data_IF_753392479328
#
_entry.id   IF_753392479328
#
_cell.length_a   1.000
_cell.length_b   1.000
_cell.length_c   1.000
_cell.angle_alpha   90.00
_cell.angle_beta   90.00
_cell.angle_gamma   90.00
#
_symmetry.space_group_name_H-M   'P 1'
#
loop_
_entity.id
_entity.type
_entity.pdbx_description
1 polymer ?
#
# COMPACT_ATOMS: atom_id res chain seq x y z
N UNK A 1 -59.92 18.01 -7.53
CA UNK A 1 -58.51 18.79 -8.34
C UNK A 1 -58.14 19.47 -6.93
N UNK A 2 -56.76 18.68 -6.44
CA UNK A 2 -56.48 19.54 -4.79
C UNK A 2 -55.12 19.60 -5.23
N UNK A 3 -54.88 20.79 -4.94
CA UNK A 3 -53.74 21.72 -4.95
C UNK A 3 -53.08 21.46 -4.12
N UNK A 4 -51.22 21.06 -3.80
CA UNK A 4 -50.74 20.93 -2.93
C UNK A 4 -49.59 21.61 -2.91
N UNK A 5 -49.28 22.66 -2.30
CA UNK A 5 -48.49 23.81 -2.72
C UNK A 5 -47.07 23.60 -2.05
N UNK A 6 -45.84 23.05 -2.65
CA UNK A 6 -44.59 22.90 -1.73
C UNK A 6 -44.25 24.17 -1.07
N UNK A 7 -44.03 24.13 0.26
CA UNK A 7 -42.90 24.91 0.71
C UNK A 7 -41.80 24.48 0.75
N UNK A 8 -40.51 25.22 0.02
CA UNK A 8 -39.01 24.78 0.07
C UNK A 8 -38.77 25.99 1.19
N UNK A 9 -38.04 25.01 1.97
CA UNK A 9 -37.47 25.51 2.89
C UNK A 9 -35.73 25.42 2.28
N UNK A 10 -35.17 26.83 1.51
CA UNK A 10 -34.20 26.97 1.57
C UNK A 10 -32.66 27.18 2.88
N UNK A 11 -32.28 26.05 3.16
CA UNK A 11 -31.56 25.91 4.40
C UNK A 11 -29.55 26.24 3.66
N UNK A 12 -29.67 27.59 4.01
CA UNK A 12 -28.16 28.08 3.96
C UNK A 12 -27.31 27.65 4.54
N UNK A 13 -26.73 26.65 5.19
CA UNK A 13 -25.85 25.89 6.08
C UNK A 13 -24.46 26.30 5.38
N UNK A 14 -23.76 26.85 6.36
CA UNK A 14 -22.28 28.05 5.47
C UNK A 14 -21.14 26.84 5.48
N UNK A 15 -20.17 27.05 4.55
CA UNK A 15 -18.56 26.42 4.35
C UNK A 15 -18.04 27.05 5.60
N UNK A 16 -17.73 26.50 6.49
CA UNK A 16 -16.24 26.33 7.20
C UNK A 16 -14.99 26.38 6.39
N UNK A 17 -14.57 26.80 5.88
CA UNK A 17 -12.75 26.37 5.54
C UNK A 17 -11.67 26.65 6.57
N UNK A 18 -11.83 25.43 6.89
CA UNK A 18 -10.35 25.31 7.91
C UNK A 18 -9.40 25.63 7.27
N UNK A 19 -8.42 26.80 7.09
CA UNK A 19 -7.64 27.33 6.62
C UNK A 19 -6.82 26.53 8.01
N UNK A 20 -5.57 26.19 8.28
CA UNK A 20 -4.34 25.46 8.79
C UNK A 20 -3.26 25.77 7.99
N UNK A 21 -2.24 26.30 8.00
CA UNK A 21 -1.22 27.38 8.42
C UNK A 21 -0.18 26.82 8.53
N UNK A 22 0.77 27.51 7.63
CA UNK A 22 2.50 26.93 7.18
C UNK A 22 3.01 28.07 8.17
N UNK A 23 4.12 27.60 8.81
CA UNK A 23 4.63 28.31 9.21
C UNK A 23 6.23 28.17 8.11
N UNK A 24 6.26 29.46 7.27
CA UNK A 24 8.07 29.51 6.93
C UNK A 24 8.69 30.41 7.67
N UNK A 25 10.12 29.77 7.89
CA UNK A 25 11.33 30.94 8.07
C UNK A 25 11.85 30.66 9.62
N UNK A 26 13.41 30.33 9.22
CA UNK A 26 14.78 30.85 9.40
C UNK A 26 15.47 29.59 10.47
N UNK A 27 16.47 29.03 10.33
CA UNK A 27 17.81 30.17 10.07
C UNK A 27 19.12 30.06 11.89
N UNK A 28 19.39 29.19 11.09
CA UNK A 28 20.85 29.04 12.00
C UNK A 28 21.31 27.51 12.24
N UNK A 29 22.51 26.88 11.85
CA UNK A 29 23.79 27.96 12.08
C UNK A 29 25.05 26.98 12.58
N UNK A 30 25.57 26.14 12.79
CA UNK A 30 26.66 25.38 13.00
C UNK A 30 26.62 24.97 14.52
N UNK A 31 27.94 24.04 15.08
CA UNK A 31 29.43 24.26 14.49
C UNK A 31 29.62 22.60 13.78
N UNK A 32 30.52 22.39 13.17
CA UNK A 32 31.58 21.58 12.44
C UNK A 32 32.45 20.88 13.64
N UNK A 33 32.37 19.89 13.30
CA UNK A 33 33.68 18.94 14.14
C UNK A 33 34.15 18.08 12.90
N UNK A 34 34.88 18.11 12.37
CA UNK A 34 35.91 17.23 11.64
C UNK A 34 36.89 16.65 12.59
N UNK A 35 36.88 15.11 12.21
CA UNK A 35 37.81 14.55 12.60
C UNK A 35 38.36 13.54 11.95
N UNK A 36 40.21 13.55 11.51
CA UNK A 36 40.32 12.73 10.23
C UNK A 36 41.21 11.81 10.31
N UNK A 37 41.03 11.14 9.67
CA UNK A 37 42.95 9.88 9.67
C UNK A 37 42.22 8.67 9.14
N UNK A 38 41.93 7.97 7.97
CA UNK A 38 43.33 7.17 7.48
C UNK A 38 43.54 6.03 7.90
N UNK A 39 43.71 4.71 6.44
CA UNK A 39 43.96 4.79 4.99
C UNK A 39 44.18 3.91 4.79
N UNK A 40 44.74 3.15 3.54
CA UNK A 40 45.12 1.73 3.26
C UNK A 40 44.05 1.10 2.89
N UNK A 41 43.85 0.33 1.50
CA UNK A 41 43.98 -0.63 1.00
C UNK A 41 45.61 -1.34 0.82
N UNK A 42 45.56 -2.71 0.05
CA UNK A 42 45.03 -3.35 -0.11
C UNK A 42 45.16 -5.31 -0.09
N UNK A 43 44.75 -6.41 -0.77
CA UNK A 43 45.13 -7.34 -1.16
C UNK A 43 45.77 -8.72 -0.62
N UNK A 44 45.14 -9.98 -0.55
CA UNK A 44 45.90 -11.05 -1.09
C UNK A 44 45.29 -12.22 -0.51
N UNK A 45 44.74 -13.27 -1.23
CA UNK A 45 44.76 -14.86 -1.11
C UNK A 45 45.03 -15.69 0.11
N UNK A 46 44.45 -16.76 -0.50
CA UNK A 46 45.07 -18.06 0.24
C UNK A 46 45.08 -18.08 1.87
N UNK A 47 44.95 -19.93 2.13
CA UNK A 47 44.85 -20.90 1.88
C UNK A 47 43.94 -21.96 2.39
N UNK A 48 43.56 -23.32 1.55
CA UNK A 48 43.14 -24.48 2.17
C UNK A 48 44.28 -24.87 2.75
N UNK A 49 43.58 -25.57 4.49
CA UNK A 49 44.36 -27.08 4.81
C UNK A 49 43.42 -27.66 5.59
N UNK A 50 43.65 -28.79 4.81
CA UNK A 50 42.75 -29.92 5.57
C UNK A 50 43.27 -30.60 6.53
N UNK A 51 42.74 -31.87 7.61
CA UNK A 51 43.15 -32.19 8.73
C UNK A 51 42.95 -32.33 10.04
N UNK A 52 41.80 -33.33 10.73
CA UNK A 52 41.27 -34.00 10.52
C UNK A 52 40.56 -34.72 11.77
N UNK A 53 39.66 -35.18 11.96
CA UNK A 53 39.46 -36.16 13.04
C UNK A 53 38.03 -35.43 14.36
N UNK A 54 36.75 -36.58 13.85
CA UNK A 54 35.93 -37.08 14.56
C UNK A 54 35.37 -36.36 15.80
N UNK A 55 34.24 -36.05 16.15
CA UNK A 55 33.22 -36.68 17.11
C UNK A 55 31.42 -36.40 16.21
N UNK A 56 31.33 -37.70 16.60
CA UNK A 56 30.00 -37.55 16.02
C UNK A 56 28.95 -36.39 16.69
N UNK A 57 28.18 -35.46 16.02
CA UNK A 57 26.75 -35.03 16.23
C UNK A 57 26.27 -35.35 14.85
N UNK A 58 25.14 -36.07 14.93
CA UNK A 58 23.67 -36.50 13.98
C UNK A 58 23.12 -35.26 13.93
N UNK A 59 23.24 -34.74 13.12
CA UNK A 59 22.78 -33.20 12.68
C UNK A 59 22.43 -33.17 11.10
N UNK A 60 21.03 -33.62 11.09
CA UNK A 60 20.57 -34.19 9.67
C UNK A 60 20.97 -32.48 8.90
N UNK A 61 21.30 -32.59 8.09
CA UNK A 61 21.87 -31.26 7.03
C UNK A 61 20.91 -31.67 6.15
N UNK A 62 20.01 -31.53 5.89
CA UNK A 62 18.93 -31.27 4.27
C UNK A 62 19.82 -30.32 3.78
N UNK A 63 20.42 -30.56 2.93
CA UNK A 63 21.24 -30.05 1.97
C UNK A 63 20.20 -29.44 0.97
N UNK A 64 19.13 -29.03 1.22
CA UNK A 64 18.09 -28.21 -0.04
C UNK A 64 19.40 -27.79 -1.15
N UNK A 65 19.60 -27.95 -2.06
CA UNK A 65 20.20 -27.39 -3.84
C UNK A 65 19.24 -26.12 -3.24
N UNK A 66 19.59 -25.20 -2.89
CA UNK A 66 19.00 -23.80 -3.87
C UNK A 66 19.22 -23.47 -5.28
N UNK A 67 18.16 -24.53 -5.99
CA UNK A 67 18.09 -24.34 -7.34
C UNK A 67 17.53 -22.71 -7.30
N UNK A 68 18.39 -21.92 -8.09
CA UNK A 68 18.12 -20.38 -8.59
C UNK A 68 16.77 -20.42 -9.08
N UNK A 69 15.74 -20.45 -8.59
CA UNK A 69 14.50 -20.32 -9.11
C UNK A 69 14.10 -18.78 -9.00
N UNK A 70 13.54 -18.58 -10.50
CA UNK A 70 12.90 -17.11 -10.43
C UNK A 70 12.08 -16.84 -9.00
N UNK A 71 12.46 -15.95 -8.59
CA UNK A 71 11.91 -15.59 -7.29
C UNK A 71 10.64 -14.76 -7.14
N UNK A 72 10.27 -13.93 -8.27
CA UNK A 72 9.33 -13.26 -8.76
C UNK A 72 7.74 -13.21 -8.29
N UNK A 73 7.90 -14.59 -8.12
CA UNK A 73 6.22 -14.82 -7.66
C UNK A 73 5.83 -15.47 -6.42
N UNK A 74 7.30 -15.41 -5.41
CA UNK A 74 6.66 -15.68 -3.91
C UNK A 74 6.16 -14.37 -3.11
N UNK A 75 4.93 -14.40 -2.59
CA UNK A 75 4.18 -13.40 -2.31
C UNK A 75 4.82 -13.55 -0.28
N UNK A 76 5.10 -12.61 0.01
CA UNK A 76 5.43 -12.51 1.64
C UNK A 76 4.47 -11.64 2.48
N UNK A 77 4.73 -11.49 3.67
CA UNK A 77 3.67 -10.53 4.28
C UNK A 77 4.56 -9.19 4.38
N UNK A 78 3.55 -8.21 3.97
CA UNK A 78 3.87 -6.50 4.00
C UNK A 78 3.57 -6.02 5.21
N UNK A 79 4.73 -5.83 5.96
CA UNK A 79 5.07 -5.28 7.43
C UNK A 79 4.95 -4.25 7.87
N UNK A 80 4.87 -3.49 7.20
CA UNK A 80 4.48 -1.87 7.58
C UNK A 80 2.63 -1.15 7.47
N UNK A 81 2.36 -2.43 6.80
CA UNK A 81 0.91 -1.87 7.02
C UNK A 81 -0.34 -2.51 8.50
N UNK A 82 1.15 -2.89 9.22
CA UNK A 82 -0.04 -4.24 10.11
C UNK A 82 -0.22 -3.18 11.67
N UNK A 83 0.35 -1.84 11.73
CA UNK A 83 0.26 -1.01 12.95
C UNK A 83 -1.05 -0.29 12.61
N UNK A 84 -1.35 -0.19 10.80
CA UNK A 84 -2.59 0.27 11.22
C UNK A 84 -4.07 -0.88 10.56
N UNK A 85 -3.88 -2.19 11.18
CA UNK A 85 -4.68 -2.97 10.94
C UNK A 85 -4.76 -3.57 9.57
N UNK A 86 -3.73 -3.05 8.30
CA UNK A 86 -3.35 -3.99 7.26
C UNK A 86 -2.65 -5.10 7.02
N UNK A 87 -3.10 -6.38 6.74
CA UNK A 87 -2.43 -7.28 6.05
C UNK A 87 -2.70 -7.47 5.12
N UNK A 88 -1.51 -7.89 4.25
CA UNK A 88 -1.77 -8.11 2.80
C UNK A 88 -0.51 -9.04 2.42
N UNK A 89 -0.16 -9.82 1.36
CA UNK A 89 1.13 -10.33 1.29
C UNK A 89 1.47 -9.62 -0.68
N UNK A 90 2.37 -9.12 -0.67
CA UNK A 90 3.30 -8.77 -1.96
C UNK A 90 4.60 -9.50 -2.35
N UNK A 91 4.61 -9.10 -3.35
CA UNK A 91 5.89 -10.11 -3.74
C UNK A 91 6.86 -9.80 -3.37
N UNK A 92 8.11 -10.69 -3.54
CA UNK A 92 9.19 -10.55 -2.41
C UNK A 92 10.11 -9.85 -3.42
N UNK A 93 11.08 -9.24 -3.18
CA UNK A 93 11.88 -7.79 -3.67
C UNK A 93 11.57 -7.04 -3.88
N UNK A 94 10.22 -6.52 -4.37
CA UNK A 94 9.63 -5.39 -4.53
C UNK A 94 9.86 -4.23 -2.88
N UNK A 95 10.60 -3.14 -4.11
CA UNK A 95 10.81 -2.01 -3.17
C UNK A 95 9.74 -1.33 -2.52
N UNK A 96 9.44 -1.13 -1.47
CA UNK A 96 8.14 -0.05 -0.86
C UNK A 96 8.71 1.70 -0.62
N UNK A 97 8.11 2.37 -0.70
CA UNK A 97 8.63 3.96 -0.31
C UNK A 97 6.95 4.19 0.36
N UNK A 98 7.55 5.25 0.84
CA UNK A 98 5.47 6.32 1.57
C UNK A 98 5.33 7.03 0.22
N UNK A 99 4.03 6.49 0.63
CA UNK A 99 2.88 7.56 -0.51
C UNK A 99 2.88 8.67 -0.34
N UNK A 100 4.10 8.94 -1.39
CA UNK A 100 3.56 10.82 -1.28
C UNK A 100 2.32 11.27 -1.40
N UNK A 101 2.14 12.30 -0.39
CA UNK A 101 0.52 12.40 -0.17
C UNK A 101 -0.26 13.55 -1.54
N UNK A 102 -1.16 12.91 -1.83
CA UNK A 102 -2.28 12.95 -3.09
C UNK A 102 -2.76 14.01 -2.39
N UNK A 103 -2.90 14.78 -1.70
CA UNK A 103 -3.56 16.11 -1.01
C UNK A 103 -4.60 15.90 0.01
N UNK A 104 -4.95 14.79 0.20
CA UNK A 104 -5.85 13.64 1.13
C UNK A 104 -5.08 13.96 2.64
N UNK A 105 -5.31 14.96 3.44
CA UNK A 105 -3.82 14.99 4.67
C UNK A 105 -4.11 13.64 5.81
N UNK A 106 -5.73 13.01 5.64
CA UNK A 106 -5.93 11.75 6.80
C UNK A 106 -5.10 10.39 6.21
N UNK A 107 -5.22 10.21 5.26
CA UNK A 107 -4.27 9.39 4.05
C UNK A 107 -2.69 9.02 4.37
N UNK A 108 -2.56 8.18 4.93
CA UNK A 108 -1.13 7.29 5.09
C UNK A 108 -1.14 5.93 4.33
N UNK A 109 0.09 5.89 3.12
CA UNK A 109 0.22 4.68 2.76
C UNK A 109 2.08 4.65 2.26
N UNK A 110 1.64 3.18 1.06
CA UNK A 110 3.10 3.07 0.53
C UNK A 110 2.97 2.45 -0.71
N UNK A 111 3.90 2.95 -1.64
CA UNK A 111 4.02 2.22 -3.27
C UNK A 111 4.79 1.05 -3.38
N UNK A 112 4.62 0.22 -3.53
CA UNK A 112 5.54 -1.28 -3.65
C UNK A 112 5.93 -0.64 -5.50
N UNK A 113 6.77 -1.38 -6.20
CA UNK A 113 7.40 -1.25 -7.35
C UNK A 113 8.26 -2.02 -7.37
N UNK A 114 7.92 -3.10 -8.77
CA UNK A 114 9.05 -3.94 -9.35
C UNK A 114 10.20 -3.26 -9.61
N UNK A 115 11.28 -4.07 -9.63
CA UNK A 115 12.57 -3.91 -10.12
C UNK A 115 12.67 -3.76 -11.46
N UNK A 116 12.10 -4.84 -11.90
CA UNK A 116 12.28 -4.92 -13.22
C UNK A 116 11.04 -4.45 -13.89
N UNK A 117 9.91 -3.96 -13.71
CA UNK A 117 8.71 -3.08 -14.38
C UNK A 117 8.65 -1.58 -13.88
N UNK A 118 8.89 -0.63 -14.16
CA UNK A 118 8.70 0.90 -13.19
C UNK A 118 7.32 0.80 -13.48
N UNK A 119 6.84 0.22 -14.32
CA UNK A 119 5.08 0.42 -15.15
C UNK A 119 4.32 -0.48 -13.99
N UNK A 120 4.84 -1.82 -13.32
CA UNK A 120 4.09 -2.41 -12.33
C UNK A 120 4.91 -2.08 -10.86
N UNK A 121 3.15 -1.63 -9.85
CA UNK A 121 3.51 -1.14 -8.85
C UNK A 121 1.89 -1.83 -8.13
N UNK A 122 2.37 -2.00 -6.64
CA UNK A 122 1.40 -2.28 -5.64
C UNK A 122 0.92 -0.66 -4.82
N UNK A 123 -0.31 -0.57 -4.25
CA UNK A 123 -0.55 0.70 -3.96
C UNK A 123 -1.49 -0.02 -2.59
N UNK A 124 -0.61 0.57 -1.45
CA UNK A 124 -1.63 0.02 0.16
C UNK A 124 -1.92 1.62 0.37
N UNK A 125 -2.92 1.79 1.18
CA UNK A 125 -3.69 3.21 1.86
C UNK A 125 -4.67 2.98 2.76
N UNK A 126 -4.44 3.42 3.88
CA UNK A 126 -5.64 3.55 5.37
C UNK A 126 -6.08 5.25 5.42
N UNK A 127 -6.91 5.65 5.52
CA UNK A 127 -7.59 6.67 5.69
C UNK A 127 -8.29 6.89 6.94
N UNK A 128 -8.39 7.27 7.83
CA UNK A 128 -8.49 7.41 9.16
C UNK A 128 -10.77 8.52 8.89
N UNK A 129 -10.67 8.95 7.17
CA UNK A 129 -11.61 9.86 6.98
C UNK A 129 -13.04 9.17 6.88
N UNK A 130 -14.00 8.46 8.00
CA UNK A 130 -15.45 8.07 8.04
C UNK A 130 -16.34 8.42 6.81
N UNK A 131 -16.08 10.45 7.42
CA UNK A 131 -17.60 10.90 6.59
C UNK A 131 -16.92 10.81 4.95
N UNK A 132 -15.73 10.47 4.33
CA UNK A 132 -15.60 10.52 2.91
C UNK A 132 -16.23 9.39 2.26
N UNK A 133 -16.27 8.16 3.06
CA UNK A 133 -17.21 6.77 2.66
C UNK A 133 -18.40 6.94 3.07
N UNK A 134 -18.69 7.45 4.29
CA UNK A 134 -20.64 7.26 4.67
C UNK A 134 -21.45 7.98 3.89
N UNK A 135 -22.20 7.28 3.16
CA UNK A 135 -23.54 7.63 2.52
C UNK A 135 -24.66 8.49 3.25
N UNK A 136 -25.35 9.32 2.79
CA UNK A 136 -26.23 10.05 3.42
C UNK A 136 -27.77 9.12 3.81
N UNK A 137 -27.67 8.14 3.87
CA UNK A 137 -28.18 6.97 4.55
C UNK A 137 -27.56 6.23 5.78
N UNK A 138 -26.92 6.99 5.91
CA UNK A 138 -25.84 6.22 7.52
C UNK A 138 -25.00 4.71 6.98
N UNK A 139 -25.10 4.02 5.57
CA UNK A 139 -24.39 3.37 5.20
C UNK A 139 -23.32 3.70 4.40
N UNK A 140 -22.09 2.62 4.22
CA UNK A 140 -21.04 2.98 3.68
C UNK A 140 -21.36 2.85 2.22
N UNK A 141 -20.63 3.85 1.84
CA UNK A 141 -20.84 4.15 -0.02
C UNK A 141 -19.44 4.45 -0.65
N UNK A 142 -18.54 3.04 -0.39
CA UNK A 142 -16.82 3.16 -0.85
C UNK A 142 -16.95 3.36 -2.44
N UNK A 143 -18.01 4.32 -3.31
CA UNK A 143 -17.54 4.64 -4.46
C UNK A 143 -17.23 5.69 -4.41
N UNK A 144 -17.30 6.62 -3.44
CA UNK A 144 -17.10 7.56 -2.81
C UNK A 144 -15.34 7.71 -2.80
N UNK A 145 -14.86 7.23 -2.39
CA UNK A 145 -13.22 7.02 -1.87
C UNK A 145 -12.45 6.18 -2.75
N UNK A 146 -12.87 6.00 -4.00
CA UNK A 146 -11.78 4.90 -4.96
C UNK A 146 -11.05 6.38 -5.42
N UNK A 147 -10.10 6.02 -5.09
CA UNK A 147 -8.49 6.55 -5.70
C UNK A 147 -8.07 6.73 -7.43
N UNK A 148 -9.25 6.05 -7.93
CA UNK A 148 -9.06 6.76 -9.60
C UNK A 148 -10.03 7.18 -10.21
N UNK A 149 -10.14 7.63 -11.00
CA UNK A 149 -11.29 8.61 -11.86
C UNK A 149 -12.25 7.77 -13.13
N UNK A 150 -11.18 6.93 -13.45
CA UNK A 150 -11.88 5.71 -14.53
C UNK A 150 -12.06 4.13 -14.23
N UNK A 151 -12.70 4.25 -13.16
CA UNK A 151 -12.87 2.75 -11.94
C UNK A 151 -14.21 2.33 -13.01
N UNK A 152 -14.02 0.91 -13.25
CA UNK A 152 -15.34 0.15 -13.48
C UNK A 152 -15.70 -0.69 -11.94
N UNK A 153 -16.71 -0.68 -11.38
CA UNK A 153 -16.76 -1.24 -9.93
C UNK A 153 -17.10 -2.63 -10.51
N UNK A 154 -16.51 -3.69 -9.91
CA UNK A 154 -17.03 -4.93 -10.10
C UNK A 154 -18.29 -5.78 -9.35
N UNK A 155 -17.88 -5.53 -8.08
CA UNK A 155 -18.29 -5.71 -7.16
C UNK A 155 -18.33 -5.19 -5.56
N UNK A 156 -19.47 -5.25 -4.74
CA UNK A 156 -19.92 -4.67 -3.46
C UNK A 156 -20.58 -5.91 -2.74
N UNK A 157 -19.57 -6.13 -1.62
CA UNK A 157 -20.00 -6.97 -0.46
C UNK A 157 -21.70 -6.53 0.13
N UNK A 158 -22.47 -7.78 0.26
CA UNK A 158 -24.00 -7.48 0.97
C UNK A 158 -23.95 -6.43 1.53
N UNK A 159 -22.98 -6.32 3.00
CA UNK A 159 -23.06 -4.85 3.97
C UNK A 159 -22.44 -3.72 3.66
N UNK A 160 -21.93 -3.57 2.35
CA UNK A 160 -21.25 -2.51 1.33
C UNK A 160 -19.82 -2.28 2.28
N UNK A 161 -19.05 -3.09 2.92
CA UNK A 161 -17.83 -2.65 3.89
C UNK A 161 -16.97 -3.44 2.44
N UNK A 162 -17.12 -4.18 1.68
CA UNK A 162 -16.02 -4.29 0.74
C UNK A 162 -16.68 -4.05 -0.29
N UNK A 163 -15.60 -3.66 -1.63
CA UNK A 163 -15.82 -3.44 -3.07
C UNK A 163 -14.53 -3.78 -3.55
N UNK A 164 -14.38 -4.29 -5.12
CA UNK A 164 -13.62 -4.34 -5.83
C UNK A 164 -14.14 -3.52 -7.30
N UNK A 165 -12.95 -2.98 -8.23
CA UNK A 165 -13.29 -2.24 -8.83
C UNK A 165 -12.04 -2.41 -9.41
N UNK A 166 -12.03 -2.65 -11.22
CA UNK A 166 -11.21 -2.50 -12.20
C UNK A 166 -10.69 -1.12 -12.81
N UNK A 167 -9.89 -1.07 -13.41
CA UNK A 167 -9.29 0.56 -13.69
C UNK A 167 -8.06 0.09 -15.09
N UNK A 168 -7.81 1.34 -16.29
CA UNK A 168 -6.88 1.66 -17.19
C UNK A 168 -5.89 2.53 -16.50
N UNK A 169 -4.73 2.39 -15.93
CA UNK A 169 -3.90 3.30 -15.35
C UNK A 169 -3.36 4.09 -17.00
N UNK A 170 -3.15 5.47 -16.91
CA UNK A 170 -2.91 6.05 -17.84
C UNK A 170 -1.63 5.69 -17.67
N UNK A 171 -0.84 5.67 -19.41
CA UNK A 171 0.36 6.31 -19.74
C UNK A 171 0.91 4.54 -19.34
N UNK A 172 0.23 3.85 -19.57
CA UNK A 172 0.59 2.20 -19.52
C UNK A 172 -0.04 1.31 -20.18
N UNK A 173 0.13 0.47 -20.98
CA UNK A 173 -0.30 -1.32 -21.58
C UNK A 173 -0.75 -2.12 -19.87
N UNK A 174 -0.78 -2.10 -19.10
CA UNK A 174 -1.29 -2.73 -17.80
C UNK A 174 -2.12 -1.89 -17.37
N UNK A 175 -2.74 -3.53 -16.45
CA UNK A 175 -4.45 -3.03 -15.91
C UNK A 175 -4.22 -2.70 -14.41
N UNK A 176 -5.34 -2.16 -14.07
CA UNK A 176 -5.53 -1.89 -12.90
C UNK A 176 -6.59 -3.04 -12.12
N UNK A 177 -6.32 -3.59 -10.71
CA UNK A 177 -7.18 -4.20 -9.79
C UNK A 177 -7.33 -3.46 -8.82
N UNK A 178 -8.51 -3.34 -8.05
CA UNK A 178 -8.46 -2.64 -6.40
C UNK A 178 -9.63 -2.86 -5.95
N UNK A 179 -8.87 -2.88 -4.05
CA UNK A 179 -10.07 -3.14 -2.97
C UNK A 179 -10.31 -2.51 -2.15
N UNK A 180 -11.37 -2.21 -1.86
CA UNK A 180 -11.58 -1.45 -0.72
C UNK A 180 -11.99 -1.92 0.57
N UNK A 181 -11.98 -1.98 1.79
CA UNK A 181 -12.61 -2.51 3.07
C UNK A 181 -12.57 -1.33 4.07
N UNK A 182 -14.03 -1.13 4.39
CA UNK A 182 -13.89 -0.39 5.22
C UNK A 182 -14.49 -1.07 6.56
N UNK A 183 -14.14 -0.52 7.59
CA UNK A 183 -13.75 -1.01 9.00
C UNK A 183 -15.39 -0.97 9.71
N UNK A 184 -15.65 -1.84 10.02
CA UNK A 184 -16.67 -2.11 11.19
C UNK A 184 -17.31 -1.28 12.21
N UNK A 185 -16.03 -0.71 12.74
CA UNK A 185 -16.54 0.07 13.75
C UNK A 185 -16.52 1.50 14.09
N UNK A 186 -16.21 1.81 12.30
CA UNK A 186 -16.19 3.16 11.58
C UNK A 186 -14.87 3.94 12.26
N UNK A 187 -13.37 3.44 12.21
CA UNK A 187 -12.16 3.73 12.44
C UNK A 187 -11.59 4.25 10.95
N UNK A 188 -12.00 4.29 9.92
CA UNK A 188 -11.73 4.83 8.66
C UNK A 188 -11.92 3.53 7.54
N UNK A 189 -11.20 3.42 6.36
CA UNK A 189 -10.91 2.39 5.68
C UNK A 189 -9.74 2.46 4.81
N UNK A 190 -9.48 0.99 4.28
CA UNK A 190 -8.50 0.87 3.80
C UNK A 190 -8.02 0.70 1.93
N UNK A 191 -7.22 0.75 1.44
CA UNK A 191 -7.93 0.59 -0.04
C UNK A 191 -6.06 -0.15 -0.64
N UNK A 192 -6.36 -1.16 -1.56
CA UNK A 192 -5.00 -1.70 -2.63
C UNK A 192 -5.62 -1.14 -3.84
N UNK A 193 -4.62 -0.85 -4.50
CA UNK A 193 -4.26 -0.70 -6.33
C UNK A 193 -3.26 -1.67 -6.53
N UNK A 194 -3.72 -2.92 -7.60
CA UNK A 194 -2.26 -3.32 -8.04
C UNK A 194 -2.70 -3.04 -9.54
N UNK A 195 -1.00 -2.80 -10.03
CA UNK A 195 -0.94 -1.72 -11.34
C UNK A 195 0.13 -3.44 -12.11
N UNK A 196 -0.32 -4.18 -12.76
CA UNK A 196 0.41 -5.29 -13.41
C UNK A 196 0.04 -5.26 -15.29
N UNK A 197 0.48 -5.91 -15.65
CA UNK A 197 0.36 -6.76 -17.00
C UNK A 197 -0.93 -7.82 -16.93
N UNK A 198 -1.40 -7.62 -18.12
CA UNK A 198 -2.86 -8.57 -18.12
C UNK A 198 -2.04 -9.70 -18.14
N UNK A 199 -1.06 -10.35 -18.20
CA UNK A 199 -0.42 -11.87 -18.19
C UNK A 199 -0.61 -12.26 -16.76
N UNK A 200 -0.39 -11.85 -16.03
CA UNK A 200 -0.24 -11.56 -14.24
C UNK A 200 -1.25 -11.55 -13.90
N UNK A 201 -2.56 -11.41 -14.18
CA UNK A 201 -3.74 -11.41 -13.73
C UNK A 201 -3.94 -12.35 -12.19
N UNK A 202 -3.19 -13.69 -12.29
CA UNK A 202 -3.26 -14.74 -11.21
C UNK A 202 -2.61 -14.31 -9.99
N UNK A 203 -1.46 -13.21 -10.69
CA UNK A 203 -0.65 -12.85 -9.54
C UNK A 203 -1.36 -11.61 -8.72
N UNK A 204 -1.89 -10.86 -9.74
CA UNK A 204 -2.67 -9.67 -8.87
C UNK A 204 -3.94 -9.86 -8.01
N UNK A 205 -4.71 -10.96 -8.53
CA UNK A 205 -5.96 -11.80 -7.94
C UNK A 205 -5.37 -12.10 -6.45
N UNK A 206 -4.10 -13.37 -6.53
CA UNK A 206 -3.67 -13.31 -4.95
C UNK A 206 -3.02 -12.44 -4.11
N UNK A 207 -2.75 -11.36 -4.45
CA UNK A 207 -2.00 -9.81 -3.79
C UNK A 207 -4.24 -9.57 -3.19
N UNK A 208 -4.66 -9.43 -4.10
CA UNK A 208 -5.94 -8.57 -3.48
C UNK A 208 -6.59 -9.81 -2.75
N UNK A 209 -7.46 -11.09 -2.93
CA UNK A 209 -7.14 -12.04 -1.91
C UNK A 209 -7.00 -11.97 -0.48
N UNK A 210 -5.41 -11.78 -0.59
CA UNK A 210 -4.81 -11.71 1.03
C UNK A 210 -4.98 -10.25 1.64
N UNK A 211 -5.71 -9.38 0.50
CA UNK A 211 -5.54 -8.25 1.22
C UNK A 211 -6.72 -7.89 2.57
N UNK A 212 -6.64 -8.18 3.42
CA UNK A 212 -7.35 -7.63 5.26
C UNK A 212 -7.22 -6.80 5.77
N UNK A 213 -8.01 -5.82 6.25
CA UNK A 213 -8.30 -4.74 7.14
C UNK A 213 -9.43 -5.42 8.52
N UNK A 214 -8.30 -5.17 9.58
CA UNK A 214 -9.22 -5.04 10.96
C UNK A 214 -8.89 -3.90 11.89
N UNK A 215 -9.28 -2.94 12.07
CA UNK A 215 -9.26 -2.12 13.52
C UNK A 215 -10.45 -1.91 14.06
#
# INVERSE_FOLDING_TARGET
>A
MNKWTLTAALILTGFIVSACGTPSGGGGGGPVVANTAAGSTPANTSQTNTTGNSSNSNSNTTNTTNTNADNSNSLTAFQAGQSYGIQVQVPTGWTSHPLKGNGQGDTTGWVLTDPNDSSSKITIAYSACVGCYMGANGQPNLKQVIPVSNATVVSTSADAHTLSYNYSPSGTSNEGWGEIIASNNQSGYAYIDVVLPSSEQTLATSILQSFQFSQ
#
